data_IF_369429166396
#
_entry.id   IF_369429166396
#
_cell.length_a   1.000
_cell.length_b   1.000
_cell.length_c   1.000
_cell.angle_alpha   90.00
_cell.angle_beta   90.00
_cell.angle_gamma   90.00
#
_symmetry.space_group_name_H-M   'P 1'
#
loop_
_entity.id
_entity.type
_entity.pdbx_description
1 polymer ?
#
# COMPACT_ATOMS: atom_id res chain seq x y z
N UNK A 1 -73.24 -14.27 -35.67
CA UNK A 1 -72.37 -12.95 -34.84
C UNK A 1 -71.86 -13.63 -33.85
N UNK A 2 -70.52 -14.23 -33.97
CA UNK A 2 -70.13 -13.40 -32.42
C UNK A 2 -68.78 -13.00 -32.58
N UNK A 3 -68.79 -12.13 -31.98
CA UNK A 3 -67.93 -10.81 -31.79
C UNK A 3 -66.04 -10.92 -31.84
N UNK A 4 -65.81 -9.79 -32.35
CA UNK A 4 -63.66 -9.51 -32.62
C UNK A 4 -64.14 -9.00 -31.36
N UNK A 5 -62.89 -9.59 -30.07
CA UNK A 5 -62.50 -8.45 -28.99
C UNK A 5 -60.96 -8.65 -29.88
N UNK A 6 -59.98 -7.80 -29.69
CA UNK A 6 -58.96 -7.46 -30.09
C UNK A 6 -58.29 -6.63 -28.69
N UNK A 7 -57.24 -7.50 -28.19
CA UNK A 7 -56.28 -7.68 -27.49
C UNK A 7 -55.54 -7.10 -27.83
N UNK A 8 -54.92 -5.52 -27.33
CA UNK A 8 -53.81 -4.71 -27.86
C UNK A 8 -52.71 -5.02 -26.48
N UNK A 9 -52.03 -5.49 -26.46
CA UNK A 9 -50.75 -5.71 -25.54
C UNK A 9 -49.93 -4.80 -25.88
N UNK A 10 -49.92 -3.30 -25.16
CA UNK A 10 -48.68 -3.11 -25.15
C UNK A 10 -47.53 -3.28 -24.50
N UNK A 11 -46.71 -3.48 -24.99
CA UNK A 11 -45.10 -3.96 -24.56
C UNK A 11 -44.18 -2.80 -24.33
N UNK A 12 -44.15 -2.15 -22.72
CA UNK A 12 -43.25 -0.91 -22.37
C UNK A 12 -41.82 -2.26 -22.22
N UNK A 13 -40.84 -1.40 -23.73
CA UNK A 13 -39.62 -1.71 -23.29
C UNK A 13 -39.06 -1.07 -22.61
N UNK A 14 -38.75 -1.51 -21.38
CA UNK A 14 -37.90 -0.78 -20.23
C UNK A 14 -36.28 -1.05 -20.24
N UNK A 15 -35.41 -0.51 -21.66
CA UNK A 15 -33.78 -0.82 -21.43
C UNK A 15 -33.53 -0.08 -20.60
N UNK A 16 -33.39 -0.45 -19.39
CA UNK A 16 -32.32 -0.22 -17.96
C UNK A 16 -30.72 -1.06 -18.21
N UNK A 17 -30.36 -0.43 -19.06
CA UNK A 17 -28.95 -0.55 -19.56
C UNK A 17 -28.35 0.67 -18.68
N UNK A 18 -28.23 0.53 -17.36
CA UNK A 18 -27.77 1.22 -16.57
C UNK A 18 -26.53 0.38 -15.99
N UNK A 19 -25.58 0.65 -17.14
CA UNK A 19 -23.95 0.24 -16.90
C UNK A 19 -23.23 0.86 -15.35
N UNK A 20 -23.82 -0.53 -14.45
CA UNK A 20 -23.42 -0.07 -13.05
C UNK A 20 -21.65 0.50 -13.35
N UNK A 21 -21.32 1.36 -13.48
CA UNK A 21 -20.14 1.41 -13.55
C UNK A 21 -19.90 1.49 -12.17
N UNK A 22 -18.87 0.15 -11.60
CA UNK A 22 -18.55 0.36 -10.13
C UNK A 22 -17.50 1.54 -10.10
N UNK A 23 -18.05 2.42 -9.72
CA UNK A 23 -17.68 3.55 -9.16
C UNK A 23 -16.55 3.41 -7.79
N UNK A 24 -15.19 2.64 -8.10
CA UNK A 24 -13.96 2.20 -7.25
C UNK A 24 -14.08 3.46 -6.36
N UNK A 25 -14.40 3.83 -5.19
CA UNK A 25 -13.51 5.14 -4.65
C UNK A 25 -12.27 5.24 -5.01
N UNK A 26 -12.33 6.80 -5.86
CA UNK A 26 -10.91 7.07 -5.34
C UNK A 26 -10.54 7.56 -4.25
N UNK A 27 -9.92 6.79 -3.79
CA UNK A 27 -8.56 7.11 -2.05
C UNK A 27 -8.04 7.63 -2.60
N UNK A 28 -7.20 8.90 -2.01
CA UNK A 28 -5.81 9.30 -2.33
C UNK A 28 -4.86 8.49 -2.44
N UNK A 29 -4.37 8.17 -3.40
CA UNK A 29 -2.87 7.65 -4.47
C UNK A 29 -1.95 7.85 -3.50
N UNK A 30 -1.60 9.05 -3.15
CA UNK A 30 -0.28 9.99 -2.74
C UNK A 30 0.62 9.40 -3.58
N UNK A 31 0.82 9.25 -4.80
CA UNK A 31 1.83 9.08 -5.64
C UNK A 31 1.67 7.18 -6.34
N UNK A 32 0.87 6.68 -5.38
CA UNK A 32 0.32 5.55 -6.01
C UNK A 32 -0.55 5.21 -7.00
N UNK A 33 -0.57 5.82 -8.08
CA UNK A 33 -0.70 5.52 -9.38
C UNK A 33 -0.48 4.66 -10.54
N UNK A 34 -1.37 3.90 -10.75
CA UNK A 34 -1.10 3.23 -12.17
C UNK A 34 -0.74 4.39 -13.25
N UNK A 35 0.56 4.27 -14.24
CA UNK A 35 0.65 5.08 -15.26
C UNK A 35 0.44 3.55 -16.16
N UNK A 36 -0.61 3.88 -17.27
CA UNK A 36 -1.07 3.15 -18.16
C UNK A 36 0.35 3.04 -19.07
N UNK A 37 -0.01 1.55 -19.66
CA UNK A 37 1.19 0.97 -20.44
C UNK A 37 2.64 0.87 -19.86
N UNK A 38 2.88 1.65 -18.69
CA UNK A 38 4.32 1.56 -18.02
C UNK A 38 4.64 -0.12 -17.35
N UNK A 39 3.58 -0.96 -17.72
CA UNK A 39 3.82 -2.43 -17.05
C UNK A 39 3.97 -2.22 -15.08
N UNK A 40 3.88 -1.27 -14.53
CA UNK A 40 3.60 -0.92 -13.49
C UNK A 40 2.37 -1.64 -12.92
N UNK A 41 1.52 -2.15 -11.84
CA UNK A 41 0.61 -2.32 -11.63
C UNK A 41 0.00 -1.94 -10.18
N UNK A 42 -0.84 -1.65 -9.47
CA UNK A 42 -0.91 -0.88 -8.54
C UNK A 42 -2.31 -1.05 -7.76
N UNK A 43 -2.27 -2.14 -6.91
CA UNK A 43 -3.27 -2.40 -6.06
C UNK A 43 -3.21 -1.68 -4.52
N UNK A 44 -4.95 -1.54 -4.14
CA UNK A 44 -5.27 -0.48 -2.64
C UNK A 44 -4.78 -2.60 -1.57
N UNK A 45 -4.30 -2.48 -0.83
CA UNK A 45 -4.09 -3.48 0.00
C UNK A 45 -4.72 -3.46 1.30
N UNK A 46 -5.30 -2.26 1.26
CA UNK A 46 -5.94 -1.92 2.38
C UNK A 46 -7.70 -2.73 3.09
N UNK A 47 -7.88 -3.78 2.51
CA UNK A 47 -9.50 -4.12 3.17
C UNK A 47 -8.93 -5.64 3.17
N UNK A 48 -9.56 -5.75 4.34
CA UNK A 48 -10.00 -7.04 4.55
C UNK A 48 -9.09 -7.70 5.37
N UNK A 49 -8.66 -7.04 6.48
CA UNK A 49 -7.35 -7.81 7.71
C UNK A 49 -7.53 -8.19 8.88
N UNK A 50 -7.38 -9.38 9.24
CA UNK A 50 -7.95 -9.77 10.21
C UNK A 50 -6.98 -9.39 11.66
N UNK A 51 -7.90 -9.01 12.52
CA UNK A 51 -7.10 -8.50 13.88
C UNK A 51 -7.24 -8.63 15.07
N UNK A 52 -6.04 -8.43 15.73
CA UNK A 52 -6.36 -8.85 17.58
C UNK A 52 -5.51 -7.69 18.12
N UNK A 53 -5.92 -6.98 19.06
CA UNK A 53 -5.25 -5.87 19.96
C UNK A 53 -4.58 -7.10 21.14
N UNK A 54 -3.35 -6.96 21.33
CA UNK A 54 -2.88 -7.50 22.50
C UNK A 54 -2.15 -8.86 21.62
N UNK A 55 -1.17 -9.49 23.33
CA UNK A 55 -0.13 -10.51 22.62
C UNK A 55 -0.88 -11.51 22.61
N UNK A 56 -0.29 -12.67 21.30
CA UNK A 56 -0.83 -13.69 21.31
C UNK A 56 0.20 -14.41 20.41
N UNK A 57 0.41 -15.53 20.76
CA UNK A 57 2.13 -17.08 20.81
C UNK A 57 1.26 -17.09 19.14
N UNK A 58 2.11 -17.22 18.72
CA UNK A 58 2.10 -18.23 17.28
C UNK A 58 1.32 -17.39 16.26
N UNK A 59 1.44 -16.41 16.25
CA UNK A 59 -0.06 -15.86 15.23
C UNK A 59 1.32 -15.52 14.14
N UNK A 60 2.47 -15.28 14.41
CA UNK A 60 3.04 -15.59 12.54
C UNK A 60 3.04 -16.27 12.19
N UNK A 61 2.33 -17.46 12.35
CA UNK A 61 2.36 -18.94 11.65
C UNK A 61 1.57 -19.36 10.85
N UNK A 62 1.88 -20.32 9.38
CA UNK A 62 0.81 -19.69 8.37
C UNK A 62 -0.17 -20.69 8.64
N UNK A 63 -0.27 -21.46 9.28
CA UNK A 63 -1.76 -22.36 9.93
C UNK A 63 -2.19 -21.70 11.30
N UNK A 64 -1.77 -20.31 11.67
CA UNK A 64 -2.46 -20.19 13.05
C UNK A 64 -3.97 -20.12 12.24
N UNK A 65 -4.77 -20.27 12.98
CA UNK A 65 -6.31 -20.07 13.31
C UNK A 65 -6.80 -18.48 13.59
N UNK A 66 -7.28 -17.95 12.74
CA UNK A 66 -7.59 -16.17 12.69
C UNK A 66 -9.03 -16.36 12.72
N UNK A 67 -9.81 -17.14 12.74
CA UNK A 67 -11.45 -17.22 11.72
C UNK A 67 -12.15 -16.05 13.22
N UNK A 68 -12.05 -15.91 14.27
CA UNK A 68 -12.32 -15.46 15.22
C UNK A 68 -11.83 -14.19 15.34
N UNK A 69 -10.36 -13.82 14.73
CA UNK A 69 -10.32 -12.19 14.89
C UNK A 69 -10.95 -11.28 14.17
N UNK A 70 -11.02 -10.20 14.48
CA UNK A 70 -11.91 -9.39 13.72
C UNK A 70 -11.43 -8.89 11.93
N UNK A 71 -12.59 -8.18 11.66
CA UNK A 71 -12.06 -7.97 9.96
C UNK A 71 -12.26 -6.88 10.09
N UNK A 72 -10.62 -5.94 9.81
CA UNK A 72 -10.79 -4.54 9.80
C UNK A 72 -10.04 -3.75 8.32
N UNK A 73 -10.14 -2.86 8.09
CA UNK A 73 -9.59 -2.13 7.22
C UNK A 73 -8.52 -1.12 7.11
N UNK A 74 -7.48 -1.21 6.97
CA UNK A 74 -6.21 0.26 6.85
C UNK A 74 -6.90 0.91 6.14
N UNK A 75 -6.43 1.98 6.82
CA UNK A 75 -6.13 3.08 7.55
C UNK A 75 -6.78 2.60 8.88
N UNK A 76 -5.97 1.67 10.13
CA UNK A 76 -6.49 1.27 11.07
C UNK A 76 -5.65 1.65 12.23
N UNK A 77 -6.26 1.82 13.50
CA UNK A 77 -5.62 2.60 15.11
C UNK A 77 -6.36 1.45 15.22
N UNK A 78 -5.63 1.19 16.56
CA UNK A 78 -5.54 -0.36 17.65
C UNK A 78 -7.08 0.41 18.64
N UNK A 79 -7.65 1.56 18.52
CA UNK A 79 -8.84 1.70 18.86
C UNK A 79 -9.03 3.29 18.55
N UNK A 80 -10.10 3.81 19.29
CA UNK A 80 -11.08 5.02 19.29
C UNK A 80 -11.07 5.58 20.14
N UNK A 81 -10.24 6.79 20.08
CA UNK A 81 -9.53 7.73 21.15
C UNK A 81 -10.40 9.14 21.12
N UNK A 82 -10.53 9.81 22.18
CA UNK A 82 -11.55 10.87 22.40
C UNK A 82 -10.50 11.82 21.58
N UNK A 83 -10.65 13.13 21.19
CA UNK A 83 -10.34 14.14 21.21
C UNK A 83 -9.14 14.96 21.75
N UNK A 84 -9.05 14.61 23.22
CA UNK A 84 -8.54 15.05 24.07
C UNK A 84 -7.74 13.97 24.58
N UNK A 85 -7.11 12.86 23.77
CA UNK A 85 -6.48 11.90 24.38
C UNK A 85 -5.15 12.03 24.69
N UNK A 86 -4.63 13.43 24.00
CA UNK A 86 -3.00 13.67 24.76
C UNK A 86 -2.73 13.29 25.79
N UNK A 87 -1.55 12.72 26.21
CA UNK A 87 -1.01 12.14 27.39
C UNK A 87 -1.02 11.12 28.15
N UNK A 88 -1.38 10.11 27.57
CA UNK A 88 -1.47 8.78 27.36
C UNK A 88 -3.07 8.00 27.99
N UNK A 89 -3.67 8.32 27.01
CA UNK A 89 -4.80 7.61 27.57
C UNK A 89 -5.06 6.02 26.44
N UNK A 90 -4.05 6.15 25.35
CA UNK A 90 -3.77 5.16 24.30
C UNK A 90 -3.24 3.85 25.11
N UNK A 91 -3.67 2.65 24.46
CA UNK A 91 -3.27 1.49 24.72
C UNK A 91 -1.68 1.58 24.02
N UNK A 92 -1.11 0.71 24.76
CA UNK A 92 0.45 0.84 24.61
C UNK A 92 1.00 -0.92 24.77
N UNK A 93 1.25 -1.27 23.45
CA UNK A 93 1.36 -2.64 23.40
C UNK A 93 1.52 -3.74 22.08
N UNK A 94 1.38 -4.15 22.01
CA UNK A 94 1.11 -5.45 21.04
C UNK A 94 -0.38 -5.69 20.54
N UNK A 95 -0.24 -5.64 18.46
CA UNK A 95 -1.04 -5.97 17.73
C UNK A 95 -0.99 -6.85 16.80
N UNK A 96 -2.02 -7.45 16.38
CA UNK A 96 -1.32 -8.33 15.03
C UNK A 96 -2.41 -8.19 14.45
N UNK A 97 -2.11 -8.50 12.47
CA UNK A 97 -2.76 -8.16 11.53
C UNK A 97 -2.29 -9.25 10.67
N UNK A 98 -4.01 -10.06 9.83
CA UNK A 98 -2.91 -11.01 9.15
C UNK A 98 -4.21 -10.93 7.70
N UNK A 99 -3.45 -10.82 7.04
CA UNK A 99 -4.17 -10.96 5.51
C UNK A 99 -4.06 -11.87 5.03
N UNK A 100 -5.20 -12.66 4.24
CA UNK A 100 -5.49 -13.78 3.38
C UNK A 100 -5.66 -12.93 1.91
N UNK A 101 -4.67 -13.34 0.55
CA UNK A 101 -4.34 -13.30 -0.37
C UNK A 101 -4.35 -14.08 -1.14
N UNK A 102 -4.67 -14.14 -2.73
CA UNK A 102 -4.17 -14.56 -4.06
C UNK A 102 -3.71 -13.39 -5.12
N UNK A 103 -2.47 -13.77 -5.40
CA UNK A 103 -2.01 -12.90 -6.04
C UNK A 103 -2.70 -13.04 -7.82
N UNK A 104 -2.98 -12.08 -7.99
CA UNK A 104 -3.74 -11.77 -9.88
C UNK A 104 -2.66 -12.49 -10.45
N UNK A 105 -2.96 -13.67 -11.54
CA UNK A 105 -2.68 -14.28 -12.80
C UNK A 105 -1.45 -12.93 -13.39
N UNK A 106 -2.19 -12.34 -13.78
CA UNK A 106 -1.79 -11.12 -14.27
C UNK A 106 -0.36 -10.47 -13.86
N UNK A 107 -0.13 -10.72 -12.72
CA UNK A 107 1.41 -9.67 -12.01
C UNK A 107 2.23 -10.86 -11.47
N UNK A 108 1.93 -12.59 -12.28
CA UNK A 108 2.89 -13.42 -11.17
C UNK A 108 4.00 -13.55 -11.69
N UNK A 109 4.39 -13.04 -12.64
CA UNK A 109 5.81 -13.35 -13.20
C UNK A 109 6.39 -11.61 -12.94
N UNK A 110 6.01 -10.61 -12.04
CA UNK A 110 6.49 -9.44 -11.87
C UNK A 110 7.62 -9.41 -10.81
N UNK A 111 8.05 -8.60 -10.21
CA UNK A 111 8.10 -7.69 -9.02
C UNK A 111 7.45 -7.77 -8.28
N UNK A 112 7.65 -8.03 -7.18
CA UNK A 112 5.92 -7.88 -6.27
C UNK A 112 6.02 -6.95 -5.07
N UNK A 113 6.08 -5.97 -4.71
CA UNK A 113 6.50 -5.34 -3.80
C UNK A 113 4.99 -4.69 -2.32
N UNK A 114 5.24 -5.16 -1.08
CA UNK A 114 4.53 -4.52 -0.20
C UNK A 114 4.48 -3.14 0.12
N UNK A 115 4.02 -2.44 -0.19
CA UNK A 115 4.55 -1.31 0.68
C UNK A 115 3.75 -0.39 1.59
N UNK A 116 3.89 -0.44 3.13
CA UNK A 116 3.35 0.61 4.05
C UNK A 116 3.81 1.53 4.29
N UNK A 117 3.20 2.75 4.07
CA UNK A 117 3.42 4.31 4.24
C UNK A 117 3.41 4.42 5.57
N UNK A 118 2.88 3.55 6.65
CA UNK A 118 3.07 3.55 8.18
C UNK A 118 2.65 2.05 9.08
N UNK A 119 3.73 2.31 10.16
CA UNK A 119 3.10 1.12 10.88
C UNK A 119 3.53 1.92 12.50
N UNK A 120 2.72 2.53 13.43
CA UNK A 120 3.23 2.84 14.37
C UNK A 120 4.26 1.93 15.26
N UNK A 121 4.96 2.81 15.83
CA UNK A 121 6.38 2.24 16.86
C UNK A 121 7.38 1.48 16.42
N UNK A 122 6.88 -0.25 16.29
CA UNK A 122 7.86 -1.20 15.66
C UNK A 122 6.94 -2.05 14.98
N UNK A 123 7.30 -2.54 14.23
CA UNK A 123 6.27 -3.74 13.44
C UNK A 123 7.94 -4.62 12.68
N UNK A 124 7.07 -6.24 12.87
CA UNK A 124 7.70 -7.52 11.95
C UNK A 124 6.19 -7.55 11.04
N UNK A 125 6.86 -8.06 10.05
CA UNK A 125 6.15 -8.37 8.92
C UNK A 125 6.85 -10.52 8.28
N UNK A 126 5.74 -10.85 8.56
CA UNK A 126 6.18 -12.13 7.76
C UNK A 126 5.11 -12.70 7.07
N UNK A 127 5.95 -13.21 5.96
CA UNK A 127 5.08 -13.77 4.89
C UNK A 127 4.79 -15.41 4.70
N UNK A 128 4.18 -16.16 4.40
CA UNK A 128 3.97 -17.74 4.90
C UNK A 128 4.70 -18.03 6.06
N UNK A 129 4.71 -17.53 7.41
CA UNK A 129 5.35 -17.91 8.04
C UNK A 129 6.79 -17.68 8.18
N UNK A 130 7.38 -17.07 7.40
CA UNK A 130 8.60 -16.22 7.04
C UNK A 130 8.91 -15.30 7.34
N UNK A 131 9.63 -14.70 8.60
CA UNK A 131 9.75 -12.99 8.60
C UNK A 131 10.91 -12.67 7.59
N UNK A 132 10.18 -11.78 6.89
CA UNK A 132 11.00 -10.48 6.01
C UNK A 132 11.35 -9.36 6.28
N UNK A 133 10.13 -8.98 7.29
CA UNK A 133 11.35 -7.46 7.96
C UNK A 133 11.21 -7.34 9.41
N UNK A 134 12.11 -6.43 9.60
CA UNK A 134 11.88 -5.72 10.71
C UNK A 134 12.34 -4.12 10.46
N UNK A 135 10.85 -3.01 10.97
CA UNK A 135 11.07 -1.90 11.08
C UNK A 135 10.86 -1.42 11.94
N UNK A 136 11.60 -0.27 12.60
CA UNK A 136 11.58 1.07 13.56
C UNK A 136 10.88 2.20 13.59
N UNK A 137 9.97 2.83 13.90
CA UNK A 137 9.76 4.38 13.93
C UNK A 137 8.83 4.21 13.07
N UNK A 138 7.65 4.90 13.76
CA UNK A 138 5.99 4.94 13.07
C UNK A 138 6.05 5.54 12.24
N UNK A 139 7.03 6.48 11.61
CA UNK A 139 6.57 7.75 10.77
C UNK A 139 6.46 7.33 8.99
N UNK A 140 7.98 6.96 8.37
CA UNK A 140 8.47 6.46 7.41
C UNK A 140 7.99 5.53 7.09
N UNK A 141 8.08 5.60 5.96
CA UNK A 141 7.21 3.89 4.95
C UNK A 141 8.06 3.25 4.64
N UNK A 142 8.14 1.91 4.90
CA UNK A 142 9.10 0.81 4.34
C UNK A 142 8.41 -0.20 3.55
N UNK A 143 9.16 -0.51 2.61
CA UNK A 143 8.57 -1.89 1.93
C UNK A 143 9.49 -3.04 1.26
N UNK A 144 8.78 -3.96 1.23
CA UNK A 144 8.85 -5.49 1.22
C UNK A 144 8.71 -6.36 -0.08
N UNK A 145 10.21 -7.16 -0.74
CA UNK A 145 9.80 -7.23 -1.94
C UNK A 145 9.30 -9.04 -1.90
N UNK A 146 8.00 -9.49 -2.11
CA UNK A 146 7.80 -10.33 -1.64
C UNK A 146 7.58 -11.79 -2.86
N UNK A 147 8.59 -11.08 -4.17
CA UNK A 147 8.53 -11.54 -4.88
C UNK A 147 9.42 -13.71 -5.30
N UNK A 148 10.15 -13.53 -4.72
CA UNK A 148 10.66 -14.83 -4.49
C UNK A 148 9.92 -15.77 -2.75
N UNK A 149 9.30 -15.15 -2.36
CA UNK A 149 8.58 -16.10 -1.17
C UNK A 149 6.54 -16.25 -1.83
N UNK A 150 6.06 -15.57 -2.30
CA UNK A 150 4.70 -16.07 -2.74
C UNK A 150 4.63 -17.50 -3.22
N UNK A 151 3.87 -17.96 -2.97
CA UNK A 151 3.43 -19.14 -4.03
C UNK A 151 1.98 -18.25 -4.85
N UNK A 152 2.29 -19.20 -5.66
CA UNK A 152 1.71 -18.57 -7.12
C UNK A 152 0.10 -19.31 -7.19
N UNK A 153 -0.35 -18.96 -7.51
CA UNK A 153 -2.03 -19.18 -7.71
C UNK A 153 -2.48 -19.73 -6.27
N UNK A 154 -2.28 -19.86 -5.01
CA UNK A 154 -2.15 -20.43 -4.12
C UNK A 154 -2.65 -18.94 -3.13
N UNK A 155 -3.52 -19.31 -2.20
CA UNK A 155 -3.26 -18.09 -1.00
C UNK A 155 -2.10 -18.08 -0.48
N UNK A 156 -1.80 -17.06 0.21
CA UNK A 156 -0.81 -15.97 0.63
C UNK A 156 -1.20 -15.82 2.05
N UNK A 157 -0.32 -15.75 3.01
CA UNK A 157 -0.73 -14.94 4.17
C UNK A 157 0.40 -14.18 4.80
N UNK A 158 0.07 -12.71 4.66
CA UNK A 158 1.12 -11.52 5.17
C UNK A 158 0.46 -11.18 6.93
N UNK A 159 1.59 -11.54 7.49
CA UNK A 159 1.42 -11.02 9.19
C UNK A 159 2.08 -10.07 9.42
N UNK A 160 1.53 -8.89 10.69
CA UNK A 160 2.32 -7.99 10.54
C UNK A 160 1.70 -7.87 12.02
N UNK A 161 3.02 -8.13 12.43
CA UNK A 161 2.97 -7.17 14.75
C UNK A 161 3.08 -5.66 14.35
N UNK A 162 2.46 -5.44 14.79
CA UNK A 162 3.01 -4.22 15.45
C UNK A 162 2.75 -3.70 17.09
N UNK A 163 3.97 -2.94 17.53
CA UNK A 163 4.07 -2.50 18.89
C UNK A 163 4.15 -1.13 19.35
N UNK A 164 3.51 -0.43 19.34
CA UNK A 164 3.59 0.92 20.23
C UNK A 164 4.09 1.23 21.32
N UNK A 165 4.51 0.49 22.16
CA UNK A 165 4.99 0.55 23.38
C UNK A 165 6.02 1.90 23.45
N UNK A 166 6.66 2.25 24.32
CA UNK A 166 7.75 2.97 24.43
C UNK A 166 9.24 2.16 24.63
N UNK A 167 9.95 3.16 23.39
CA UNK A 167 11.49 2.55 23.14
C UNK A 167 12.10 3.57 22.80
N UNK A 168 13.47 3.66 23.27
CA UNK A 168 14.37 4.45 23.21
C UNK A 168 15.03 4.43 22.23
N UNK A 169 14.94 3.05 21.42
CA UNK A 169 15.97 2.61 20.08
C UNK A 169 15.52 3.64 18.78
N UNK A 170 14.59 4.28 19.01
CA UNK A 170 14.13 4.86 17.35
C UNK A 170 13.30 6.39 18.21
N UNK A 171 13.55 7.53 17.59
CA UNK A 171 12.47 8.57 17.87
C UNK A 171 11.48 8.48 17.87
N UNK A 172 10.78 9.33 18.27
CA UNK A 172 10.75 10.14 19.26
C UNK A 172 11.10 9.85 20.53
N UNK A 173 11.17 8.21 20.82
CA UNK A 173 11.98 7.39 22.05
C UNK A 173 11.75 8.27 23.56
N UNK A 174 10.80 9.23 23.72
CA UNK A 174 10.32 9.06 25.00
C UNK A 174 9.24 8.64 24.89
N UNK A 175 9.19 8.46 26.78
CA UNK A 175 7.47 7.58 27.06
C UNK A 175 5.92 8.34 26.52
N UNK A 176 5.22 7.34 26.26
CA UNK A 176 4.23 7.85 26.37
C UNK A 176 3.67 9.02 26.95
N UNK A 177 3.85 9.51 28.06
CA UNK A 177 3.26 9.67 29.61
C UNK A 177 4.19 11.46 29.11
N UNK A 178 5.47 11.28 28.60
CA UNK A 178 6.29 12.72 28.61
C UNK A 178 5.97 13.35 26.97
N UNK A 179 4.99 12.75 26.39
CA UNK A 179 4.32 13.46 24.77
C UNK A 179 3.57 14.34 25.13
N UNK A 180 3.78 15.42 24.36
CA UNK A 180 2.37 16.15 24.36
C UNK A 180 1.15 15.81 22.88
N UNK A 181 1.47 14.60 22.69
CA UNK A 181 0.91 13.69 21.31
C UNK A 181 0.66 12.27 21.72
N UNK A 182 -0.07 11.07 21.07
CA UNK A 182 -0.03 10.19 21.31
C UNK A 182 0.45 8.94 20.14
N UNK A 183 1.58 8.45 20.32
CA UNK A 183 1.33 6.87 19.46
C UNK A 183 0.16 6.25 18.77
N UNK A 184 -0.64 6.72 18.00
CA UNK A 184 -1.87 5.89 17.85
C UNK A 184 -1.10 4.38 16.95
N UNK A 185 -1.08 3.92 17.33
CA UNK A 185 -0.41 2.27 17.20
C UNK A 185 -1.21 1.81 16.20
N UNK A 186 -0.61 0.60 15.41
CA UNK A 186 -1.32 0.23 14.28
C UNK A 186 -0.65 0.38 12.73
N UNK A 187 -1.67 -0.02 11.74
CA UNK A 187 -1.14 0.56 10.47
C UNK A 187 -1.61 1.34 9.87
N UNK A 188 -1.61 2.58 9.93
CA UNK A 188 -2.33 3.69 10.14
C UNK A 188 -2.25 4.59 9.52
N UNK A 189 -1.93 4.38 8.09
CA UNK A 189 -1.51 4.37 6.84
C UNK A 189 -1.92 3.32 5.79
N UNK A 190 -1.99 3.92 5.01
CA UNK A 190 -2.18 2.99 3.47
C UNK A 190 -0.99 1.82 3.33
N UNK A 191 -1.80 0.37 3.00
CA UNK A 191 -0.75 -0.69 2.75
C UNK A 191 -1.18 -0.60 1.02
N UNK A 192 0.13 -0.91 0.25
CA UNK A 192 -0.37 -0.82 -1.49
C UNK A 192 0.60 -2.03 -1.84
N UNK A 193 -0.29 -3.41 -2.90
CA UNK A 193 0.67 -4.40 -3.10
C UNK A 193 0.74 -3.40 -4.78
N UNK A 194 2.27 -3.71 -4.98
CA UNK A 194 2.79 -2.93 -6.19
C UNK A 194 3.53 -4.08 -6.95
N UNK A 195 2.92 -4.27 -8.57
CA UNK A 195 3.75 -5.04 -9.22
C UNK A 195 4.42 -4.53 -10.22
N UNK A 196 5.88 -4.48 -10.41
CA UNK A 196 6.68 -3.94 -11.41
C UNK A 196 7.64 -5.42 -12.76
N UNK A 197 7.53 -4.66 -13.84
CA UNK A 197 8.51 -5.29 -14.33
C UNK A 197 10.10 -5.83 -13.28
N UNK A 198 10.85 -6.81 -13.83
CA UNK A 198 12.19 -7.18 -13.39
C UNK A 198 13.59 -5.96 -13.71
N UNK A 199 13.13 -5.46 -14.76
CA UNK A 199 13.73 -3.88 -15.22
C UNK A 199 12.86 -2.61 -14.33
N UNK A 200 13.23 -1.99 -12.87
CA UNK A 200 12.24 -0.72 -12.33
C UNK A 200 12.90 0.35 -12.16
N UNK A 201 12.27 1.07 -12.09
CA UNK A 201 12.83 2.41 -11.14
C UNK A 201 12.62 2.06 -9.56
N UNK A 202 14.01 1.96 -8.76
CA UNK A 202 13.83 1.98 -7.57
C UNK A 202 12.99 2.68 -6.26
N UNK A 203 13.09 1.83 -5.10
CA UNK A 203 12.41 3.07 -4.41
C UNK A 203 13.40 3.38 -3.41
N UNK A 204 13.60 4.54 -3.16
CA UNK A 204 14.23 5.28 -1.59
C UNK A 204 14.30 4.74 -0.92
N UNK A 205 13.77 4.35 -0.26
CA UNK A 205 13.00 3.64 1.03
C UNK A 205 13.96 2.34 0.87
N UNK A 206 14.35 1.46 0.09
CA UNK A 206 14.87 -0.04 -0.10
C UNK A 206 16.37 0.56 -0.59
N UNK A 207 17.11 1.39 -1.27
CA UNK A 207 18.44 1.33 -1.91
C UNK A 207 19.07 1.58 -0.83
N UNK A 208 19.11 2.32 -0.01
CA UNK A 208 19.96 2.10 1.72
C UNK A 208 21.35 3.30 0.68
N UNK A 209 20.79 4.41 -0.15
CA UNK A 209 21.79 4.95 -0.92
C UNK A 209 21.17 6.74 -0.42
N UNK A 210 22.20 6.99 0.29
CA UNK A 210 22.30 8.31 0.45
C UNK A 210 22.41 9.39 -1.15
N UNK A 211 20.92 10.42 -0.68
CA UNK A 211 20.43 10.97 -1.81
C UNK A 211 20.17 10.38 -3.01
N UNK A 212 19.77 9.29 -2.93
CA UNK A 212 19.43 8.02 -4.15
C UNK A 212 18.01 6.84 -4.10
N UNK A 213 18.26 6.47 -4.72
CA UNK A 213 16.66 5.55 -5.39
C UNK A 213 15.52 6.27 -5.41
N UNK A 214 14.88 5.50 -6.34
CA UNK A 214 13.81 6.40 -7.03
C UNK A 214 14.16 7.45 -8.04
N UNK A 215 13.00 8.40 -8.36
CA UNK A 215 13.91 9.82 -8.87
C UNK A 215 13.71 10.89 -8.00
N UNK A 216 14.37 11.21 -8.47
CA UNK A 216 15.01 13.10 -7.94
C UNK A 216 14.86 13.63 -8.57
N UNK A 217 14.02 14.68 -8.77
CA UNK A 217 13.79 15.88 -9.14
C UNK A 217 14.23 17.57 -8.57
N UNK A 218 15.26 18.18 -9.21
CA UNK A 218 15.45 19.26 -8.50
C UNK A 218 16.04 20.56 -9.76
N UNK A 219 15.60 21.61 -9.08
CA UNK A 219 16.03 22.68 -9.91
C UNK A 219 16.70 23.61 -9.72
N UNK A 220 17.57 24.29 -10.96
CA UNK A 220 18.80 25.13 -11.08
C UNK A 220 18.22 26.39 -11.84
N UNK A 221 19.18 27.30 -11.21
CA UNK A 221 19.13 28.94 -12.51
C UNK A 221 18.08 29.01 -12.70
N UNK A 222 16.99 29.14 -11.60
CA UNK A 222 15.18 29.50 -11.54
C UNK A 222 15.40 31.31 -11.78
N UNK A 223 14.48 31.57 -12.39
CA UNK A 223 14.28 32.98 -13.43
C UNK A 223 12.83 32.67 -13.94
N UNK A 224 12.33 34.25 -14.06
CA UNK A 224 10.82 34.37 -15.10
C UNK A 224 10.86 33.65 -15.81
N UNK A 225 11.98 33.46 -16.70
CA UNK A 225 11.97 32.94 -18.09
C UNK A 225 12.75 31.87 -18.54
N UNK A 226 13.24 30.84 -17.65
CA UNK A 226 13.79 29.63 -17.72
C UNK A 226 14.17 29.12 -16.62
N UNK A 227 14.13 27.84 -16.63
CA UNK A 227 14.93 26.87 -15.01
C UNK A 227 15.70 25.92 -15.53
N UNK A 228 16.53 25.28 -15.25
CA UNK A 228 17.45 24.20 -15.67
C UNK A 228 16.52 23.16 -14.66
N UNK A 229 16.05 21.82 -15.52
CA UNK A 229 15.47 20.93 -14.83
C UNK A 229 16.40 19.88 -14.73
N UNK A 230 16.88 19.32 -13.49
CA UNK A 230 17.76 18.23 -13.11
C UNK A 230 16.86 16.98 -12.90
N UNK A 231 16.82 16.02 -13.78
CA UNK A 231 16.45 14.46 -13.20
C UNK A 231 17.32 13.13 -13.22
N UNK A 232 17.47 12.54 -11.99
CA UNK A 232 18.22 11.61 -12.07
C UNK A 232 16.93 10.18 -11.56
N UNK A 233 17.49 9.43 -12.36
CA UNK A 233 16.17 8.03 -11.98
C UNK A 233 17.70 6.90 -11.86
N UNK A 234 17.50 6.14 -10.30
CA UNK A 234 17.93 5.37 -10.38
C UNK A 234 17.34 3.99 -10.47
N UNK A 235 17.66 3.07 -11.69
CA UNK A 235 17.05 1.68 -12.16
C UNK A 235 17.82 0.60 -11.88
N UNK A 236 16.72 -0.34 -11.35
CA UNK A 236 17.75 -1.72 -10.87
C UNK A 236 17.08 -2.75 -12.32
N UNK A 237 18.17 -4.03 -12.46
CA UNK A 237 17.13 -5.12 -12.75
C UNK A 237 17.78 -6.38 -12.08
N UNK A 238 16.53 -7.40 -12.26
CA UNK A 238 16.44 -8.78 -11.69
C UNK A 238 16.42 -9.77 -12.64
N UNK A 239 16.82 -9.40 -13.52
CA UNK A 239 17.41 -10.39 -14.68
C UNK A 239 18.60 -10.65 -14.64
N UNK A 240 18.83 -11.89 -15.23
CA UNK A 240 20.71 -12.37 -15.55
C UNK A 240 21.41 -11.68 -16.76
N UNK A 241 20.41 -11.41 -17.51
CA UNK A 241 20.86 -11.29 -18.66
C UNK A 241 21.56 -9.67 -19.05
N UNK A 242 22.59 -9.13 -19.64
CA UNK A 242 22.56 -7.40 -19.72
C UNK A 242 21.67 -7.23 -20.96
N UNK A 243 20.66 -6.15 -20.52
CA UNK A 243 19.32 -5.73 -21.18
C UNK A 243 20.05 -3.92 -21.65
N UNK A 244 19.46 -3.72 -22.87
CA UNK A 244 19.79 -2.31 -23.60
C UNK A 244 17.97 -1.79 -23.13
N UNK A 245 18.40 -0.88 -22.74
CA UNK A 245 17.14 0.47 -22.25
C UNK A 245 17.00 1.43 -22.19
N UNK A 246 16.13 1.71 -22.62
CA UNK A 246 16.07 3.60 -23.02
C UNK A 246 14.92 4.22 -21.78
N UNK A 247 15.59 5.31 -21.04
CA UNK A 247 14.63 6.22 -20.29
C UNK A 247 13.78 7.18 -20.91
N UNK A 248 12.30 7.64 -21.02
CA UNK A 248 11.85 8.63 -21.10
C UNK A 248 11.52 9.28 -20.43
N UNK A 249 11.59 10.58 -20.32
CA UNK A 249 11.22 11.84 -19.39
C UNK A 249 10.42 12.52 -20.63
N UNK A 250 8.92 12.77 -19.37
CA UNK A 250 7.99 13.47 -20.21
C UNK A 250 7.28 14.33 -19.03
N UNK A 251 7.46 16.00 -19.34
CA UNK A 251 7.14 17.10 -18.76
C UNK A 251 5.85 17.53 -19.14
N UNK A 252 4.69 17.88 -18.40
CA UNK A 252 3.65 18.43 -18.87
C UNK A 252 3.29 19.59 -17.63
N UNK A 253 2.67 20.04 -18.58
CA UNK A 253 2.17 21.55 -17.89
C UNK A 253 0.91 21.01 -17.13
N UNK A 254 0.24 22.05 -16.24
CA UNK A 254 -0.85 21.64 -15.28
C UNK A 254 -2.30 21.29 -16.11
N UNK A 255 -2.09 22.06 -17.48
CA UNK A 255 -3.34 21.14 -18.37
C UNK A 255 -3.16 19.79 -18.67
N UNK A 256 -1.98 19.07 -18.43
CA UNK A 256 -1.63 17.52 -18.97
C UNK A 256 -0.78 17.73 -20.37
N UNK A 257 -0.55 19.16 -20.87
CA UNK A 257 -0.06 19.41 -22.63
C UNK A 257 1.78 18.45 -22.59
N UNK A 258 2.18 18.24 -23.22
CA UNK A 258 3.60 17.95 -22.92
C UNK A 258 4.64 19.08 -23.02
N UNK A 259 5.09 19.56 -22.98
CA UNK A 259 5.94 20.58 -22.81
C UNK A 259 7.82 20.10 -23.29
N UNK A 260 8.09 18.65 -22.19
CA UNK A 260 8.95 18.00 -22.74
C UNK A 260 9.14 16.74 -23.18
#
# INVERSE_FOLDING_TARGET
>A
MKKNILFITIILFLSNTGIAQEKIPDYSKAGFYEIPGSGRKVYNFNVGWRFFKGVVKGAEQNNFNDSDWNIVNTPHGLELLSTQASGSSNYQGEAWYRKHFIIPESVENKRLIIYFEAVMGKSKVWLNGELLASHYGGYLPFSIDISKKIIKGKENVLVVWADNSNDTSYPPGKSQQRLDFCYFGGIYRDVWLIATNKIYITDPNQEDKISGGGTFVHYEDLSEEKVNVVVQTDIASKLSSKQQISIKYILKDTDGKIVL
#
